data_IF_288020212378
#
_entry.id   IF_288020212378
#
_cell.length_a   1.000
_cell.length_b   1.000
_cell.length_c   1.000
_cell.angle_alpha   90.00
_cell.angle_beta   90.00
_cell.angle_gamma   90.00
#
_symmetry.space_group_name_H-M   'P 1'
#
loop_
_entity.id
_entity.type
_entity.pdbx_description
1 polymer ?
#
# COMPACT_ATOMS: atom_id res chain seq x y z
N UNK A 1 -5.52 -7.18 7.47
CA UNK A 1 -6.09 -6.38 7.73
C UNK A 1 -6.06 -5.63 6.45
N UNK A 2 -6.80 -3.72 5.89
CA UNK A 2 -6.50 -3.70 4.60
C UNK A 2 -5.93 -2.37 4.62
N UNK A 3 -5.18 -2.05 4.15
CA UNK A 3 -4.19 -0.70 4.01
C UNK A 3 -5.10 -0.46 3.03
N UNK A 4 -5.06 1.65 3.27
CA UNK A 4 -5.75 2.47 2.21
C UNK A 4 -4.88 2.73 0.62
N UNK A 5 -5.35 2.33 -0.26
CA UNK A 5 -4.79 3.31 -1.64
C UNK A 5 -5.18 4.18 -1.98
N UNK A 6 -4.00 4.97 -1.99
CA UNK A 6 -4.34 6.38 -2.40
C UNK A 6 -3.19 6.95 -3.11
N UNK A 7 -3.72 7.96 -3.98
CA UNK A 7 -2.19 7.68 -5.55
C UNK A 7 -2.26 7.02 -6.48
N UNK A 8 -0.65 6.35 -6.14
CA UNK A 8 -0.67 5.02 -6.46
C UNK A 8 0.69 4.77 -4.81
N UNK A 9 0.21 3.60 -4.59
CA UNK A 9 0.27 2.81 -3.62
C UNK A 9 1.12 1.45 -3.65
N UNK A 10 2.85 1.68 -3.11
CA UNK A 10 3.64 0.33 -2.91
C UNK A 10 3.09 -0.19 -1.88
N UNK A 11 2.81 -1.58 -2.00
CA UNK A 11 2.46 -2.56 -1.15
C UNK A 11 3.50 -3.38 -0.89
N UNK A 12 3.75 -3.76 0.41
CA UNK A 12 4.95 -4.40 1.36
C UNK A 12 4.27 -5.29 1.61
N UNK A 13 4.75 -6.96 1.53
CA UNK A 13 4.26 -8.18 2.67
C UNK A 13 5.24 -7.89 4.04
N UNK A 14 4.74 -7.86 5.04
CA UNK A 14 5.43 -7.61 6.29
C UNK A 14 6.29 -8.69 6.68
N UNK A 15 5.60 -10.27 6.33
CA UNK A 15 6.81 -11.29 6.32
C UNK A 15 8.15 -11.47 5.97
N UNK A 16 7.85 -10.56 4.67
CA UNK A 16 9.10 -10.22 3.51
C UNK A 16 10.34 -9.66 4.14
N UNK A 17 9.76 -8.30 5.33
CA UNK A 17 10.40 -7.35 5.71
C UNK A 17 11.11 -8.30 6.66
N UNK A 18 10.50 -8.86 7.26
CA UNK A 18 10.59 -10.22 8.73
C UNK A 18 11.97 -11.04 7.82
N UNK A 19 11.70 -11.99 6.86
CA UNK A 19 12.60 -12.52 6.24
C UNK A 19 13.97 -12.32 5.22
N UNK A 20 13.71 -11.20 4.85
CA UNK A 20 14.60 -10.82 3.66
C UNK A 20 15.77 -9.35 3.96
N UNK A 21 15.01 -8.68 4.65
CA UNK A 21 15.40 -7.40 4.99
C UNK A 21 16.25 -7.63 6.20
N UNK A 22 17.56 -7.35 6.07
CA UNK A 22 18.91 -7.22 6.85
C UNK A 22 18.47 -6.29 7.84
N UNK A 23 18.45 -6.42 9.34
CA UNK A 23 18.22 -5.28 10.31
C UNK A 23 16.58 -4.93 10.59
N UNK A 24 15.83 -6.37 9.42
CA UNK A 24 13.98 -6.12 9.55
C UNK A 24 13.71 -4.95 9.55
N UNK A 25 12.69 -4.59 10.38
CA UNK A 25 11.84 -3.29 10.26
C UNK A 25 12.27 -2.69 10.83
N UNK A 26 13.33 -2.34 11.10
CA UNK A 26 13.92 -1.03 11.97
C UNK A 26 14.77 -0.47 10.43
N UNK A 27 15.61 -1.12 9.80
CA UNK A 27 16.04 -0.88 8.42
C UNK A 27 15.34 -0.41 7.35
N UNK A 28 14.23 -1.27 7.40
CA UNK A 28 13.04 -1.08 6.33
C UNK A 28 12.07 0.20 6.42
N UNK A 29 12.35 0.96 7.86
CA UNK A 29 11.54 2.33 8.13
C UNK A 29 12.49 3.21 7.93
N UNK A 30 13.75 2.72 8.07
CA UNK A 30 14.73 3.91 7.99
C UNK A 30 15.07 4.35 5.97
N UNK A 31 14.53 3.78 5.20
CA UNK A 31 14.53 3.31 4.02
C UNK A 31 13.15 4.07 3.04
N UNK A 32 12.13 4.27 4.08
CA UNK A 32 10.91 4.73 3.94
C UNK A 32 10.87 6.33 3.77
N UNK A 33 10.64 6.96 2.71
CA UNK A 33 10.15 8.56 2.70
C UNK A 33 9.53 9.17 4.21
N UNK A 34 9.86 9.95 4.20
CA UNK A 34 8.98 10.67 5.50
C UNK A 34 7.34 10.94 5.03
N UNK A 35 6.76 10.29 4.26
CA UNK A 35 5.45 10.35 3.22
C UNK A 35 4.56 8.81 4.25
N UNK A 36 3.23 9.07 3.74
CA UNK A 36 1.92 9.02 4.19
C UNK A 36 2.12 7.20 4.14
N UNK A 37 2.58 6.74 5.04
CA UNK A 37 2.55 4.93 6.07
C UNK A 37 1.49 4.37 6.21
N UNK A 38 1.04 3.52 5.78
CA UNK A 38 -0.26 2.91 6.73
C UNK A 38 0.32 1.23 6.53
N UNK A 39 0.04 0.54 8.24
CA UNK A 39 0.45 -0.95 8.21
C UNK A 39 -0.12 -1.17 9.58
N UNK A 40 -0.38 -2.67 8.72
CA UNK A 40 -1.07 -3.70 9.90
C UNK A 40 -0.11 -4.56 10.40
N UNK A 41 1.32 -4.30 10.43
CA UNK A 41 2.33 -5.27 10.59
C UNK A 41 2.26 -6.76 9.53
N UNK A 42 0.92 -7.11 9.08
CA UNK A 42 1.05 -8.08 7.46
C UNK A 42 1.05 -7.49 6.21
N UNK A 43 1.22 -6.14 6.15
CA UNK A 43 0.90 -5.20 4.93
C UNK A 43 1.51 -4.33 5.73
N UNK A 44 2.07 -3.56 4.53
CA UNK A 44 2.71 -1.73 4.30
C UNK A 44 2.32 -1.42 3.31
N UNK A 45 1.80 -0.21 3.41
CA UNK A 45 0.94 0.65 2.20
C UNK A 45 2.04 1.55 2.19
N UNK A 46 2.75 2.23 0.59
CA UNK A 46 3.20 3.66 0.87
C UNK A 46 2.81 4.40 -0.16
N UNK A 47 1.59 5.62 -0.06
CA UNK A 47 1.21 5.78 -0.78
C UNK A 47 2.29 7.18 -0.90
N UNK A 48 2.29 7.44 -2.51
CA UNK A 48 3.44 8.66 -3.44
C UNK A 48 2.39 9.02 -4.57
N UNK A 49 2.42 10.45 -4.85
CA UNK A 49 1.92 11.04 -5.75
C UNK A 49 2.52 10.44 -7.03
N UNK A 50 4.13 10.98 -7.09
CA UNK A 50 5.01 11.64 -8.17
C UNK A 50 5.57 10.26 -8.75
N UNK A 51 5.49 9.98 -10.09
CA UNK A 51 5.57 8.87 -10.19
C UNK A 51 7.49 8.10 -10.42
N UNK A 52 8.56 9.23 -10.07
CA UNK A 52 9.63 9.17 -10.19
C UNK A 52 9.65 8.69 -8.60
N UNK A 53 9.22 9.31 -7.69
CA UNK A 53 9.34 8.99 -5.90
C UNK A 53 8.82 7.28 -5.97
N UNK A 54 7.94 6.45 -6.63
CA UNK A 54 7.10 5.04 -6.96
C UNK A 54 8.71 4.53 -7.10
N UNK A 55 9.63 5.04 -8.26
CA UNK A 55 10.43 4.07 -8.99
C UNK A 55 11.62 4.22 -7.60
N UNK A 56 11.92 5.19 -7.84
CA UNK A 56 12.65 5.38 -6.43
C UNK A 56 12.89 4.55 -4.96
N UNK A 57 11.52 4.70 -4.61
CA UNK A 57 11.46 3.72 -3.88
C UNK A 57 11.41 2.13 -3.97
N UNK A 58 10.85 1.83 -5.08
CA UNK A 58 10.55 0.72 -5.57
C UNK A 58 12.12 -0.12 -5.44
N UNK A 59 13.22 0.84 -6.49
CA UNK A 59 14.30 0.55 -6.12
C UNK A 59 15.32 0.38 -5.33
N UNK A 60 15.47 1.24 -4.45
CA UNK A 60 15.63 1.39 -2.79
C UNK A 60 14.94 -0.09 -1.83
N UNK A 61 14.04 -0.44 -1.75
CA UNK A 61 13.41 -1.95 -1.19
C UNK A 61 14.16 -3.08 -2.01
N UNK A 62 13.90 -2.83 -3.49
CA UNK A 62 15.15 -3.99 -4.13
C UNK A 62 16.46 -4.07 -3.55
N UNK A 63 17.11 -2.81 -3.52
CA UNK A 63 18.76 -3.01 -2.49
C UNK A 63 18.26 -3.64 -1.01
N UNK A 64 17.39 -3.67 -0.55
CA UNK A 64 16.82 -4.54 0.79
C UNK A 64 17.01 -5.62 0.89
N UNK A 65 16.27 -6.44 -0.41
CA UNK A 65 16.35 -7.38 -0.74
C UNK A 65 15.14 -8.26 -1.00
N UNK A 66 14.16 -7.14 -0.83
CA UNK A 66 12.42 -6.87 -0.93
C UNK A 66 12.21 -7.20 -3.21
N UNK A 67 11.97 -8.51 -3.13
CA UNK A 67 11.85 -8.63 -4.58
C UNK A 67 10.87 -8.24 -5.84
N UNK A 68 10.72 -7.90 -6.39
CA UNK A 68 9.70 -7.47 -7.56
C UNK A 68 9.73 -7.32 -9.13
N UNK A 69 8.85 -7.49 -9.99
CA UNK A 69 9.51 -7.78 -11.37
C UNK A 69 9.00 -6.92 -12.26
N UNK A 70 8.09 -6.08 -12.36
CA UNK A 70 7.29 -5.51 -13.78
C UNK A 70 6.52 -6.13 -14.56
N UNK A 71 7.07 -7.35 -14.74
CA UNK A 71 6.84 -8.47 -15.79
C UNK A 71 6.07 -9.94 -15.21
N UNK A 72 6.04 -9.84 -14.11
CA UNK A 72 4.98 -10.72 -13.47
C UNK A 72 5.43 -11.96 -12.20
N UNK A 73 4.40 -12.42 -11.72
CA UNK A 73 4.49 -12.73 -10.07
C UNK A 73 5.34 -11.96 -9.47
N UNK A 74 5.06 -12.06 -8.31
CA UNK A 74 5.79 -10.97 -7.44
C UNK A 74 5.24 -11.21 -5.82
N UNK A 75 6.72 -11.70 -5.24
CA UNK A 75 6.88 -12.32 -3.78
C UNK A 75 6.39 -11.17 -2.78
N UNK A 76 7.27 -10.46 -3.02
CA UNK A 76 7.40 -9.47 -1.44
C UNK A 76 6.60 -7.85 -2.10
N UNK A 77 6.41 -7.14 -3.06
CA UNK A 77 6.17 -6.16 -3.41
C UNK A 77 5.05 -6.12 -4.43
N UNK A 78 3.81 -5.43 -4.37
CA UNK A 78 3.28 -5.43 -5.53
C UNK A 78 2.81 -3.27 -5.42
N UNK A 79 2.24 -3.31 -6.47
CA UNK A 79 1.83 -1.98 -6.76
C UNK A 79 0.28 -1.55 -7.42
N UNK A 80 -0.39 -0.57 -6.81
CA UNK A 80 -1.83 0.10 -6.90
C UNK A 80 -1.78 1.00 -7.18
N UNK A 81 -2.96 1.52 -7.79
CA UNK A 81 -3.45 2.34 -8.05
C UNK A 81 -4.69 3.05 -7.58
N UNK A 82 -5.10 3.85 -7.34
CA UNK A 82 -6.23 4.23 -6.27
C UNK A 82 -8.05 4.05 -7.70
N UNK A 83 -7.47 4.76 -8.85
CA UNK A 83 -8.41 4.48 -10.24
C UNK A 83 -8.22 2.82 -10.86
N UNK A 84 -7.25 2.67 -10.98
CA UNK A 84 -6.83 1.18 -12.17
C UNK A 84 -6.81 -0.23 -11.05
N UNK A 85 -6.79 0.26 -9.55
CA UNK A 85 -6.62 -1.18 -9.06
C UNK A 85 -5.30 -1.50 -9.42
N UNK A 86 -4.85 -3.08 -8.96
CA UNK A 86 -3.63 -3.73 -8.63
C UNK A 86 -2.80 -3.11 -10.53
N UNK A 87 -1.81 -2.39 -9.95
CA UNK A 87 -0.75 -2.31 -11.65
C UNK A 87 -0.22 -3.89 -11.72
N UNK A 88 0.34 -4.59 -10.40
CA UNK A 88 1.11 -5.84 -10.86
C UNK A 88 0.05 -7.07 -10.42
N UNK A 89 0.37 -8.02 -11.23
CA UNK A 89 -0.96 -9.15 -10.48
C UNK A 89 -0.05 -9.64 -9.32
N UNK A 90 -0.49 -9.85 -8.84
CA UNK A 90 -0.36 -11.51 -7.62
C UNK A 90 -1.73 -11.72 -6.58
N UNK A 91 -0.85 -12.83 -5.98
CA UNK A 91 -2.12 -13.64 -5.80
C UNK A 91 -2.30 -13.83 -4.30
N UNK A 92 -1.77 -13.17 -3.73
CA UNK A 92 -1.68 -12.78 -2.00
C UNK A 92 -2.38 -11.50 -1.93
N UNK A 93 -2.76 -10.23 -2.76
CA UNK A 93 -3.42 -9.06 -2.35
C UNK A 93 -5.28 -9.38 -3.12
N UNK A 94 -5.92 -8.36 -2.43
CA UNK A 94 -6.78 -8.22 -2.62
C UNK A 94 -7.33 -6.64 -2.58
N UNK A 95 -7.26 -6.31 -4.23
CA UNK A 95 -7.66 -4.65 -4.00
C UNK A 95 -9.59 -4.67 -3.93
N UNK A 96 -10.33 -3.46 -3.14
CA UNK A 96 -11.39 -3.22 -3.13
C UNK A 96 -11.92 -2.17 -3.08
N UNK A 97 -13.09 -2.00 -3.32
CA UNK A 97 -13.46 -0.22 -2.36
C UNK A 97 -13.90 -0.32 -1.55
N UNK A 98 -14.01 0.34 -0.18
CA UNK A 98 -15.04 0.29 0.74
C UNK A 98 -15.66 1.37 1.31
N UNK A 99 -16.87 1.36 1.69
CA UNK A 99 -17.60 2.57 2.13
C UNK A 99 -17.34 3.32 3.73
N UNK A 100 -16.66 4.24 3.59
CA UNK A 100 -16.40 4.58 5.01
C UNK A 100 -17.13 5.37 5.86
N UNK A 101 -19.02 5.33 5.24
CA UNK A 101 -19.67 5.63 6.20
C UNK A 101 -19.95 7.15 6.89
N UNK A 102 -19.14 7.95 5.84
CA UNK A 102 -19.30 10.28 6.37
C UNK A 102 -20.28 10.20 5.29
N UNK A 103 -21.77 10.44 6.06
CA UNK A 103 -22.54 11.04 5.12
C UNK A 103 -23.35 10.98 4.47
N UNK A 104 -24.29 10.08 4.37
CA UNK A 104 -25.70 10.60 3.24
C UNK A 104 -25.53 9.68 1.94
N UNK A 105 -24.34 9.60 1.17
CA UNK A 105 -23.86 8.63 0.08
C UNK A 105 -22.69 8.26 0.55
N UNK A 106 -22.16 7.05 1.06
CA UNK A 106 -20.79 6.88 1.94
C UNK A 106 -19.95 7.06 1.33
N UNK A 107 -18.32 7.64 1.15
CA UNK A 107 -17.41 7.84 0.56
C UNK A 107 -16.80 6.60 0.05
N UNK A 108 -16.29 5.93 -0.75
CA UNK A 108 -15.43 5.32 -1.22
C UNK A 108 -13.97 5.12 -1.02
N UNK A 109 -13.41 4.49 -0.32
CA UNK A 109 -12.02 4.48 -0.27
C UNK A 109 -11.38 3.13 -1.41
N UNK A 110 -10.15 3.35 -1.96
CA UNK A 110 -9.25 2.12 -2.52
C UNK A 110 -8.61 1.61 -1.17
N UNK A 111 -8.49 0.11 -1.22
CA UNK A 111 -8.05 -0.55 -0.49
C UNK A 111 -7.25 -1.87 -0.67
N UNK A 112 -5.83 -2.20 -0.30
CA UNK A 112 -5.85 -3.65 -0.01
C UNK A 112 -5.50 -4.35 0.81
N UNK A 113 -5.89 -5.63 0.65
CA UNK A 113 -5.71 -6.26 2.02
C UNK A 113 -4.98 -7.80 1.44
N UNK A 114 -4.40 -8.62 2.29
CA UNK A 114 -4.05 -10.01 2.10
C UNK A 114 -5.33 -10.60 1.74
N UNK A 115 -5.06 -11.76 0.80
CA UNK A 115 -5.75 -12.49 0.68
C UNK A 115 -6.11 -13.70 2.16
N UNK A 116 -7.16 -13.96 1.86
CA UNK A 116 -7.96 -14.25 3.18
C UNK A 116 -7.70 -13.62 4.61
N UNK A 117 -7.74 -12.62 4.69
CA UNK A 117 -7.53 -12.22 5.92
C UNK A 117 -8.54 -11.72 6.55
N UNK A 118 -9.13 -11.77 7.81
CA UNK A 118 -9.95 -12.17 8.60
C UNK A 118 -10.57 -10.40 9.12
N UNK A 119 -9.77 -10.27 9.07
CA UNK A 119 -9.96 -8.14 10.02
C UNK A 119 -10.56 -7.56 9.12
N UNK A 120 -11.45 -6.62 9.04
CA UNK A 120 -12.15 -5.39 8.47
C UNK A 120 -11.00 -3.99 8.83
N UNK A 121 -10.65 -4.19 9.36
CA UNK A 121 -10.09 -2.70 9.84
C UNK A 121 -9.08 -2.35 8.70
N UNK A 122 -9.42 -1.04 8.49
CA UNK A 122 -8.83 0.09 7.39
C UNK A 122 -7.72 0.72 8.09
N UNK A 123 -6.64 0.65 7.73
CA UNK A 123 -5.49 1.36 8.12
C UNK A 123 -4.79 2.59 7.06
N UNK A 124 -5.48 4.10 7.30
CA UNK A 124 -4.85 4.68 6.53
C UNK A 124 -3.64 5.42 7.62
N UNK A 125 -2.80 6.35 6.61
CA UNK A 125 -1.93 7.10 7.10
C UNK A 125 -2.06 7.97 8.19
N UNK A 126 -0.81 8.52 8.87
CA UNK A 126 -1.24 8.99 10.22
C UNK A 126 -1.55 10.50 9.93
N UNK A 127 -2.57 11.22 10.52
CA UNK A 127 -3.27 11.90 10.59
C UNK A 127 -3.97 12.35 9.01
N UNK A 128 -4.41 11.43 8.30
CA UNK A 128 -4.88 11.21 7.02
C UNK A 128 -6.93 11.72 7.66
N UNK A 129 -7.20 12.26 6.57
CA UNK A 129 -9.07 12.91 6.39
C UNK A 129 -9.19 12.47 5.17
N UNK A 130 -10.56 12.20 4.89
CA UNK A 130 -11.18 12.20 3.98
C UNK A 130 -11.55 13.24 3.32
N UNK A 131 -11.91 14.47 3.89
CA UNK A 131 -11.74 15.59 3.34
C UNK A 131 -10.38 16.45 2.79
N UNK A 132 -10.72 16.58 1.50
CA UNK A 132 -9.13 17.43 0.89
C UNK A 132 -8.11 16.23 0.34
N UNK A 133 -8.49 15.13 1.09
CA UNK A 133 -7.73 14.14 0.04
C UNK A 133 -7.73 13.39 -1.27
N UNK A 134 -6.94 13.29 -1.74
CA UNK A 134 -7.09 12.35 -3.29
C UNK A 134 -8.10 11.66 -3.44
N UNK A 135 -8.35 10.75 -2.78
CA UNK A 135 -9.28 10.09 -2.74
C UNK A 135 -10.93 10.94 -3.18
N UNK A 136 -11.30 11.99 -1.78
CA UNK A 136 -12.12 12.61 -2.23
C UNK A 136 -12.29 13.33 -3.37
N UNK A 137 -10.90 13.91 -3.95
CA UNK A 137 -11.20 14.60 -5.01
C UNK A 137 -11.14 13.71 -6.56
N UNK A 138 -10.24 12.56 -6.39
CA UNK A 138 -10.68 11.56 -7.57
C UNK A 138 -11.24 10.27 -7.31
N UNK A 139 -11.21 9.90 -5.94
CA UNK A 139 -12.02 8.86 -5.71
C UNK A 139 -13.23 8.38 -6.61
N UNK A 140 -13.69 7.36 -6.53
CA UNK A 140 -14.92 6.63 -7.44
C UNK A 140 -16.17 7.20 -6.90
#
# INVERSE_FOLDING_TARGET
MAVLVEATTILVRGSAIDEKVVGGWETFKAALPSCDVSSDNELVGISLIEPAEVRQLADKLAALGLGFTWDGHFEDIAFADQKRGLITQCDWLVFETANIGIGGTPPEVAMCRLVNSQRHELRVPEGWRYQGSLTEQFGN
#
